data_IF_278883331869
#
_entry.id   IF_278883331869
#
_cell.length_a   1.000
_cell.length_b   1.000
_cell.length_c   1.000
_cell.angle_alpha   90.00
_cell.angle_beta   90.00
_cell.angle_gamma   90.00
#
_symmetry.space_group_name_H-M   'P 1'
#
loop_
_entity.id
_entity.type
_entity.pdbx_description
1 polymer ?
#
# COMPACT_ATOMS: atom_id res chain seq x y z
N UNK A 1 32.71 -10.26 40.19
CA UNK A 1 31.21 -9.64 38.59
C UNK A 1 31.44 -8.26 38.59
N UNK A 2 32.08 -7.86 37.73
CA UNK A 2 32.27 -6.29 37.74
C UNK A 2 30.95 -5.38 37.61
N UNK A 3 30.89 -4.54 38.43
CA UNK A 3 29.42 -3.91 38.15
C UNK A 3 29.65 -3.09 36.81
N UNK A 4 31.26 -2.69 36.69
CA UNK A 4 31.22 -1.93 35.38
C UNK A 4 30.90 -2.58 33.86
N UNK A 5 31.30 -4.07 34.22
CA UNK A 5 31.10 -4.84 32.89
C UNK A 5 30.00 -5.06 32.84
N UNK A 6 28.67 -5.30 33.70
CA UNK A 6 26.90 -5.77 33.44
C UNK A 6 26.86 -4.27 32.84
N UNK A 7 27.21 -3.10 33.03
CA UNK A 7 27.13 -1.86 32.97
C UNK A 7 27.15 -1.71 31.44
N UNK A 8 28.48 -2.18 30.69
CA UNK A 8 28.85 -2.00 29.48
C UNK A 8 27.82 -3.32 28.66
N UNK A 9 27.60 -4.68 29.19
CA UNK A 9 26.60 -5.14 28.49
C UNK A 9 25.17 -4.88 28.62
N UNK A 10 24.54 -3.89 29.04
CA UNK A 10 23.65 -3.23 29.50
C UNK A 10 23.48 -2.32 28.24
N UNK A 11 24.49 -1.26 28.02
CA UNK A 11 24.61 -0.19 27.02
C UNK A 11 24.68 -0.81 25.88
N UNK A 12 25.30 -1.95 25.30
CA UNK A 12 25.18 -2.58 24.22
C UNK A 12 24.39 -3.09 23.88
N UNK A 13 22.97 -3.26 24.54
CA UNK A 13 21.63 -3.63 24.12
C UNK A 13 20.49 -2.55 24.12
N UNK A 14 21.06 -1.30 24.03
CA UNK A 14 20.36 -0.32 24.27
C UNK A 14 20.38 0.21 22.07
N UNK A 15 21.22 -0.01 21.41
CA UNK A 15 21.29 0.38 20.68
C UNK A 15 20.96 -0.68 19.40
N UNK A 16 20.25 -1.46 19.18
CA UNK A 16 19.66 -2.37 18.47
C UNK A 16 18.31 -1.06 17.72
N UNK A 17 18.91 -0.12 17.32
CA UNK A 17 18.38 1.19 15.61
C UNK A 17 17.61 0.30 15.17
N UNK A 18 16.17 0.10 15.48
CA UNK A 18 15.58 -0.16 14.12
C UNK A 18 15.51 0.69 13.21
N UNK A 19 16.38 0.17 12.15
CA UNK A 19 16.48 0.46 10.37
C UNK A 19 15.59 -0.26 10.14
N UNK A 20 14.24 0.58 10.32
CA UNK A 20 13.03 -0.29 9.44
C UNK A 20 13.57 0.52 7.84
N UNK A 21 14.15 -0.52 7.37
CA UNK A 21 14.38 -0.17 5.83
C UNK A 21 13.24 0.14 5.10
N UNK A 22 12.80 1.23 4.75
CA UNK A 22 11.68 1.43 3.63
C UNK A 22 11.51 0.38 2.89
N UNK A 23 11.08 -1.07 3.09
CA UNK A 23 10.63 -1.73 1.80
C UNK A 23 9.65 -2.24 2.38
N UNK A 24 8.64 -3.47 1.60
CA UNK A 24 7.36 -4.22 2.07
C UNK A 24 7.44 -5.15 3.13
N UNK A 25 6.62 -5.09 3.57
CA UNK A 25 6.71 -6.31 4.99
C UNK A 25 6.60 -7.22 4.41
N UNK A 26 6.91 -8.94 4.89
CA UNK A 26 7.07 -10.24 4.35
C UNK A 26 5.23 -10.62 4.70
N UNK A 27 4.63 -11.36 3.48
CA UNK A 27 3.43 -11.45 3.31
C UNK A 27 3.42 -12.86 4.43
N UNK A 28 2.14 -13.11 4.91
CA UNK A 28 2.17 -14.74 5.60
C UNK A 28 2.55 -14.35 7.40
N UNK A 29 2.97 -13.37 7.96
CA UNK A 29 3.76 -12.78 9.33
C UNK A 29 2.76 -12.40 9.92
N UNK A 30 2.89 -12.37 11.37
CA UNK A 30 2.30 -12.08 11.84
C UNK A 30 3.08 -11.79 13.45
N UNK A 31 2.67 -11.26 14.33
CA UNK A 31 3.58 -10.79 15.68
C UNK A 31 2.31 -11.42 16.44
N UNK A 32 2.67 -11.59 17.84
CA UNK A 32 1.93 -12.04 18.74
C UNK A 32 1.80 -10.78 19.59
N UNK A 33 1.92 -9.91 19.05
CA UNK A 33 1.30 -7.88 19.74
C UNK A 33 0.06 -7.79 18.64
N UNK A 34 0.33 -8.28 17.49
CA UNK A 34 -0.48 -7.85 16.34
C UNK A 34 -2.05 -8.75 16.95
N UNK A 35 -1.79 -10.16 17.46
CA UNK A 35 -2.89 -11.25 17.28
C UNK A 35 -3.36 -10.57 18.85
N UNK A 36 -2.40 -10.24 19.45
CA UNK A 36 -3.40 -9.90 20.93
C UNK A 36 -3.82 -8.61 21.23
N UNK A 37 -3.45 -7.83 20.01
CA UNK A 37 -4.16 -6.06 20.33
C UNK A 37 -5.88 -6.60 20.18
N UNK A 38 -6.20 -5.52 21.33
CA UNK A 38 -7.92 -5.72 21.48
C UNK A 38 -8.37 -4.06 20.93
N UNK A 39 -7.40 -2.85 20.90
CA UNK A 39 -7.98 -1.83 20.54
C UNK A 39 -6.83 -1.43 20.18
N UNK A 40 -6.79 -0.11 19.67
CA UNK A 40 -5.86 0.92 18.97
C UNK A 40 -5.73 1.76 19.52
N UNK A 41 -4.86 2.32 20.48
CA UNK A 41 -4.37 3.44 21.48
C UNK A 41 -4.68 4.66 20.87
N UNK A 42 -4.19 4.95 20.00
CA UNK A 42 -4.42 6.04 18.76
C UNK A 42 -6.01 6.37 17.93
N UNK A 43 -6.65 5.49 18.59
CA UNK A 43 -8.36 5.51 18.09
C UNK A 43 -8.99 4.28 18.97
N UNK A 44 -9.11 5.13 19.89
CA UNK A 44 -9.86 3.55 21.20
C UNK A 44 -11.16 3.21 20.43
N UNK A 45 -12.15 3.70 19.84
CA UNK A 45 -12.92 3.76 18.54
C UNK A 45 -13.26 3.02 17.81
N UNK A 46 -12.22 2.95 16.96
CA UNK A 46 -12.08 2.16 15.74
C UNK A 46 -12.29 0.56 16.21
N UNK A 47 -13.29 0.15 15.26
CA UNK A 47 -13.25 -1.39 15.26
C UNK A 47 -11.99 -2.38 13.95
N UNK A 48 -11.73 -1.65 13.43
CA UNK A 48 -10.05 -2.03 13.19
C UNK A 48 -9.02 -0.91 12.61
N UNK A 49 -7.87 -1.33 12.31
CA UNK A 49 -6.94 -0.33 12.40
C UNK A 49 -5.93 -1.49 11.03
N UNK A 50 -5.58 -0.50 10.08
CA UNK A 50 -4.54 -0.70 9.45
C UNK A 50 -3.14 -0.67 9.91
N UNK A 51 -2.44 -2.20 10.25
CA UNK A 51 -1.08 -2.31 10.92
C UNK A 51 -0.17 -2.00 9.81
N UNK A 52 -0.11 -2.23 8.80
CA UNK A 52 0.88 -2.17 7.83
C UNK A 52 0.29 -1.86 6.27
N UNK A 53 0.79 -1.03 5.74
CA UNK A 53 0.04 -0.41 4.18
C UNK A 53 1.23 -0.32 3.24
N UNK A 54 1.35 -1.06 2.24
CA UNK A 54 2.54 -0.51 1.09
C UNK A 54 1.87 -0.63 -0.01
N UNK A 55 2.58 0.10 -0.82
CA UNK A 55 2.40 0.45 -2.20
C UNK A 55 3.61 0.66 -2.98
N UNK A 56 3.92 0.00 -4.35
CA UNK A 56 4.67 0.00 -5.40
C UNK A 56 3.82 0.21 -6.80
N UNK A 57 4.65 1.27 -7.05
CA UNK A 57 4.00 1.77 -8.80
C UNK A 57 5.16 2.04 -9.50
N UNK A 58 5.51 1.55 -10.86
CA UNK A 58 6.62 1.46 -11.22
C UNK A 58 5.92 1.43 -12.97
N UNK A 59 7.01 1.99 -13.92
CA UNK A 59 6.49 1.13 -15.01
C UNK A 59 7.83 0.07 -15.62
N UNK A 60 7.34 -1.18 -16.16
CA UNK A 60 7.65 -2.16 -16.73
C UNK A 60 8.23 -1.90 -18.10
N UNK A 61 9.27 -2.49 -18.02
CA UNK A 61 10.14 -3.13 -19.62
C UNK A 61 9.42 -3.74 -20.27
N UNK A 62 8.20 -4.36 -19.83
CA UNK A 62 7.28 -5.36 -21.01
C UNK A 62 7.04 -5.10 -22.27
N UNK A 63 6.25 -5.71 -22.97
CA UNK A 63 5.59 -4.78 -23.89
C UNK A 63 4.35 -3.95 -23.46
N UNK A 64 4.29 -3.03 -24.24
CA UNK A 64 3.25 -1.95 -24.06
C UNK A 64 3.74 -0.89 -22.93
N UNK A 65 4.84 -0.78 -22.14
CA UNK A 65 5.45 0.00 -21.19
C UNK A 65 4.72 -0.56 -19.73
N UNK A 66 3.99 -0.98 -19.88
CA UNK A 66 2.91 -1.20 -18.62
C UNK A 66 2.98 -0.29 -17.22
N UNK A 67 2.13 0.26 -16.69
CA UNK A 67 2.52 0.62 -15.11
C UNK A 67 1.99 -0.46 -14.22
N UNK A 68 3.24 -0.62 -13.02
CA UNK A 68 2.52 -1.79 -12.58
C UNK A 68 2.53 -1.15 -11.41
N UNK A 69 1.07 -1.80 -10.41
CA UNK A 69 0.72 -1.30 -9.00
C UNK A 69 0.61 -2.34 -8.65
N UNK A 70 1.85 -2.33 -7.43
CA UNK A 70 1.34 -3.58 -6.02
C UNK A 70 0.72 -2.72 -4.92
N UNK A 71 0.05 -3.52 -4.46
CA UNK A 71 -0.97 -3.17 -2.86
C UNK A 71 -0.50 -4.33 -2.36
N UNK A 72 -0.21 -3.99 -0.92
CA UNK A 72 0.10 -5.10 0.32
C UNK A 72 -0.62 -4.44 1.72
N UNK A 73 -1.21 -4.80 2.27
CA UNK A 73 -2.26 -4.21 3.24
C UNK A 73 -2.51 -5.72 4.64
N UNK A 74 -1.96 -5.11 5.55
CA UNK A 74 -2.76 -5.68 6.69
C UNK A 74 -3.33 -5.45 7.85
N UNK A 75 -4.57 -5.65 8.15
CA UNK A 75 -5.63 -5.18 8.84
C UNK A 75 -5.60 -5.89 9.86
N UNK A 76 -5.98 -5.25 11.31
CA UNK A 76 -6.73 -6.50 12.63
C UNK A 76 -8.21 -5.47 12.18
N UNK A 77 -8.75 -6.58 12.52
CA UNK A 77 -10.11 -6.38 12.99
C UNK A 77 -10.41 -6.51 14.87
N UNK A 78 -11.12 -5.63 15.22
CA UNK A 78 -11.47 -5.93 16.63
C UNK A 78 -12.52 -6.25 16.96
N UNK A 79 -13.58 -6.52 16.23
CA UNK A 79 -15.42 -7.03 16.77
C UNK A 79 -15.94 -6.79 15.09
N UNK A 80 -17.12 -7.42 15.25
CA UNK A 80 -17.82 -8.05 13.99
C UNK A 80 -18.47 -6.18 13.14
N UNK A 81 -18.19 -5.51 13.83
CA UNK A 81 -18.75 -3.97 13.39
C UNK A 81 -17.17 -3.40 11.97
N UNK A 82 -16.03 -4.31 12.42
CA UNK A 82 -15.13 -3.98 11.51
C UNK A 82 -14.74 -5.19 9.88
N UNK A 83 -15.80 -5.85 10.49
CA UNK A 83 -15.81 -7.24 9.23
C UNK A 83 -15.91 -6.17 7.51
N UNK A 84 -16.63 -5.29 7.43
CA UNK A 84 -16.69 -4.39 6.26
C UNK A 84 -15.32 -4.50 5.63
N UNK A 85 -14.35 -3.98 6.41
CA UNK A 85 -12.98 -4.35 5.75
C UNK A 85 -11.99 -5.05 5.43
N UNK A 86 -13.10 -6.42 5.30
CA UNK A 86 -12.89 -7.78 4.43
C UNK A 86 -13.38 -7.48 3.27
N UNK A 87 -13.99 -7.08 3.01
CA UNK A 87 -14.70 -6.39 1.69
C UNK A 87 -13.89 -5.82 0.64
N UNK A 88 -13.31 -6.41 -0.28
CA UNK A 88 -12.85 -5.78 -0.77
C UNK A 88 -13.22 -5.80 -2.26
N UNK A 89 -12.53 -3.82 -2.66
CA UNK A 89 -13.51 -3.65 -4.27
C UNK A 89 -11.96 -2.91 -4.64
N UNK A 90 -11.57 -3.28 -5.92
CA UNK A 90 -10.77 -2.66 -6.59
C UNK A 90 -11.13 -2.40 -8.07
N UNK A 91 -11.37 -1.23 -8.32
CA UNK A 91 -11.78 -0.43 -9.57
C UNK A 91 -10.18 -0.41 -10.60
N UNK A 92 -10.86 -1.38 -11.81
CA UNK A 92 -9.92 -1.79 -13.01
C UNK A 92 -10.30 -0.47 -14.23
N UNK A 93 -9.73 0.48 -14.71
CA UNK A 93 -9.62 1.13 -15.74
C UNK A 93 -9.89 0.00 -16.86
N UNK A 94 -11.03 0.89 -18.26
CA UNK A 94 -11.44 0.67 -19.20
C UNK A 94 -11.36 1.96 -20.09
N UNK A 95 -10.58 2.02 -21.30
CA UNK A 95 -10.69 2.85 -22.31
C UNK A 95 -10.23 2.37 -23.67
N UNK A 96 -11.32 1.51 -24.21
CA UNK A 96 -11.61 1.39 -25.82
C UNK A 96 -10.76 -0.32 -25.64
N UNK A 97 -9.98 -0.44 -25.73
CA UNK A 97 -9.33 -1.97 -26.23
C UNK A 97 -8.04 -1.90 -24.69
N UNK A 98 -8.11 -0.41 -24.43
CA UNK A 98 -6.74 -0.58 -23.18
C UNK A 98 -7.68 -1.02 -21.80
N UNK A 99 -6.95 -1.83 -21.39
CA UNK A 99 -7.78 -2.37 -19.73
C UNK A 99 -6.77 -2.99 -19.26
N UNK A 100 -7.26 -2.41 -17.67
CA UNK A 100 -5.70 -2.76 -16.55
C UNK A 100 -6.48 -3.78 -16.30
N UNK A 101 -5.63 -4.88 -15.94
CA UNK A 101 -5.32 -6.49 -15.58
C UNK A 101 -5.11 -6.07 -14.09
N UNK A 102 -5.76 -7.41 -13.04
CA UNK A 102 -5.20 -7.79 -12.07
C UNK A 102 -4.48 -9.48 -12.38
N UNK A 103 -3.55 -9.82 -11.75
CA UNK A 103 -2.25 -10.83 -11.85
C UNK A 103 -2.19 -11.84 -10.93
N UNK A 104 -2.26 -10.93 -9.77
CA UNK A 104 -1.93 -11.86 -8.88
C UNK A 104 -2.31 -11.11 -7.20
N UNK A 105 -3.71 -11.84 -6.68
CA UNK A 105 -4.52 -11.79 -5.40
C UNK A 105 -3.99 -12.46 -5.02
N UNK A 106 -3.69 -12.14 -3.61
CA UNK A 106 -3.50 -13.29 -2.37
C UNK A 106 -4.14 -13.01 -1.16
N UNK A 107 -4.83 -13.37 -0.46
CA UNK A 107 -5.72 -13.15 1.07
C UNK A 107 -5.24 -14.21 1.91
N UNK A 108 -4.60 -13.69 3.10
CA UNK A 108 -5.07 -15.01 4.25
C UNK A 108 -5.84 -13.95 5.43
N UNK A 109 -6.57 -14.77 6.02
CA UNK A 109 -7.05 -14.21 7.76
C UNK A 109 -6.63 -15.42 8.54
N UNK A 110 -5.92 -14.64 10.14
CA UNK A 110 -5.23 -15.47 10.57
C UNK A 110 -6.58 -14.93 11.82
N UNK A 111 -6.70 -16.02 12.66
CA UNK A 111 -7.94 -15.85 13.45
C UNK A 111 -7.84 -16.72 15.06
N UNK A 112 -8.28 -16.80 16.17
CA UNK A 112 -8.17 -17.49 16.90
C UNK A 112 -9.80 -18.59 16.89
N UNK A 113 -9.39 -19.92 16.84
CA UNK A 113 -10.41 -20.93 17.26
C UNK A 113 -10.92 -20.96 18.65
N UNK A 114 -11.98 -21.40 18.69
CA UNK A 114 -12.63 -21.94 20.21
C UNK A 114 -11.71 -22.32 21.35
N UNK A 115 -10.57 -22.83 21.08
CA UNK A 115 -9.50 -23.43 22.09
C UNK A 115 -8.35 -22.37 21.97
N UNK A 116 -8.48 -21.35 21.90
CA UNK A 116 -7.50 -19.73 21.38
C UNK A 116 -6.47 -20.22 20.54
N UNK A 117 -6.42 -21.20 20.14
CA UNK A 117 -5.22 -21.29 19.19
C UNK A 117 -5.03 -20.68 18.08
N UNK A 118 -4.23 -20.09 16.71
CA UNK A 118 -4.25 -19.28 15.91
C UNK A 118 -4.24 -20.03 14.48
N UNK A 119 -5.24 -19.83 14.10
CA UNK A 119 -5.61 -20.66 12.74
C UNK A 119 -5.56 -19.89 11.80
N UNK A 120 -5.27 -19.93 10.70
CA UNK A 120 -4.86 -19.50 9.03
C UNK A 120 -5.99 -19.71 8.54
N UNK A 121 -6.41 -18.97 7.73
CA UNK A 121 -7.56 -19.76 6.04
C UNK A 121 -6.97 -18.42 4.80
N UNK A 122 -6.59 -19.39 3.75
CA UNK A 122 -6.32 -18.16 2.73
C UNK A 122 -7.57 -18.18 1.79
N UNK A 123 -7.61 -16.95 1.31
CA UNK A 123 -8.76 -16.47 0.15
C UNK A 123 -8.13 -17.83 -1.28
N UNK A 124 -9.39 -18.56 -1.48
CA UNK A 124 -9.84 -19.06 -2.41
C UNK A 124 -9.69 -17.82 -3.67
N UNK A 125 -8.98 -18.40 -5.35
CA UNK A 125 -9.59 -17.64 -6.17
C UNK A 125 -10.40 -17.93 -6.79
N UNK A 126 -11.37 -18.79 -7.10
CA UNK A 126 -12.90 -18.67 -6.70
C UNK A 126 -14.10 -17.79 -5.90
N UNK A 127 -13.23 -17.68 -5.43
CA UNK A 127 -13.94 -15.91 -4.09
C UNK A 127 -13.87 -15.14 -4.55
N UNK A 128 -12.89 -14.69 -5.94
CA UNK A 128 -12.43 -13.49 -6.24
C UNK A 128 -13.71 -13.43 -7.57
N UNK A 129 -14.58 -12.32 -8.32
CA UNK A 129 -15.02 -12.27 -9.27
C UNK A 129 -14.71 -10.63 -9.59
N UNK A 130 -15.16 -10.49 -11.10
CA UNK A 130 -15.23 -9.68 -11.54
C UNK A 130 -16.78 -8.68 -11.82
N UNK A 131 -16.61 -7.58 -11.77
CA UNK A 131 -18.44 -7.18 -11.86
C UNK A 131 -17.88 -6.05 -13.07
N UNK A 132 -18.25 -6.19 -14.01
CA UNK A 132 -18.38 -4.83 -15.69
C UNK A 132 -19.69 -4.09 -14.91
N UNK A 133 -18.66 -2.41 -14.34
CA UNK A 133 -19.44 -1.47 -13.76
C UNK A 133 -20.19 -0.51 -14.95
N UNK A 134 -19.84 -0.23 -15.58
CA UNK A 134 -19.96 0.67 -16.91
C UNK A 134 -19.23 0.19 -18.15
N UNK A 135 -18.37 0.41 -19.22
CA UNK A 135 -18.14 0.60 -20.43
C UNK A 135 -16.60 0.89 -20.03
N UNK A 136 -16.07 2.04 -18.76
CA UNK A 136 -15.28 2.70 -18.60
C UNK A 136 -14.39 1.90 -17.29
N UNK A 137 -15.16 1.14 -16.60
CA UNK A 137 -14.82 0.64 -15.25
C UNK A 137 -15.38 -0.76 -15.48
N UNK A 138 -14.26 -1.79 -14.67
CA UNK A 138 -15.14 -3.16 -13.93
C UNK A 138 -14.05 -3.14 -12.67
N UNK A 139 -14.95 -3.61 -11.53
CA UNK A 139 -14.44 -3.31 -10.29
C UNK A 139 -14.00 -5.57 -9.58
N UNK A 140 -12.96 -5.39 -9.42
CA UNK A 140 -12.46 -7.06 -8.84
C UNK A 140 -13.58 -6.74 -7.41
N UNK A 141 -14.09 -7.96 -6.41
CA UNK A 141 -14.39 -7.66 -5.65
C UNK A 141 -14.10 -9.07 -5.10
N UNK A 142 -13.55 -9.22 -3.42
CA UNK A 142 -13.66 -10.39 -2.94
C UNK A 142 -13.96 -9.94 -1.56
N UNK A 143 -14.68 -10.82 -0.72
CA UNK A 143 -14.40 -11.37 0.69
C UNK A 143 -13.70 -11.87 1.30
N UNK A 144 -12.71 -11.75 2.31
CA UNK A 144 -12.08 -11.86 2.81
C UNK A 144 -12.58 -13.37 4.01
N UNK A 145 -11.82 -14.59 3.56
CA UNK A 145 -12.39 -15.92 4.55
C UNK A 145 -12.58 -15.91 5.96
N UNK A 146 -12.92 -16.40 6.81
CA UNK A 146 -13.40 -16.74 8.10
C UNK A 146 -13.10 -15.74 8.75
N UNK A 147 -14.05 -14.45 8.59
CA UNK A 147 -13.69 -13.19 9.64
C UNK A 147 -14.31 -13.24 10.94
N UNK A 148 -13.62 -12.67 12.19
CA UNK A 148 -14.10 -13.31 13.09
C UNK A 148 -13.35 -12.09 14.05
N UNK A 149 -13.90 -12.09 15.58
CA UNK A 149 -13.58 -10.95 16.48
C UNK A 149 -11.81 -10.80 16.83
N UNK A 150 -11.14 -9.80 16.45
CA UNK A 150 -9.73 -9.98 16.69
C UNK A 150 -8.89 -10.50 15.71
N UNK A 151 -9.56 -10.79 14.46
CA UNK A 151 -9.07 -11.32 13.02
C UNK A 151 -7.62 -10.51 12.76
N UNK A 152 -7.04 -11.02 12.30
CA UNK A 152 -5.96 -10.31 11.37
C UNK A 152 -6.34 -10.50 9.92
N UNK A 153 -6.56 -10.00 8.70
CA UNK A 153 -6.54 -10.01 7.32
C UNK A 153 -5.48 -9.09 7.13
N UNK A 154 -4.93 -10.38 5.41
CA UNK A 154 -3.70 -9.67 5.18
C UNK A 154 -3.87 -10.11 3.71
N UNK A 155 -3.85 -8.92 2.42
CA UNK A 155 -4.09 -9.49 1.05
C UNK A 155 -2.97 -8.55 0.49
N UNK A 156 -2.90 -8.97 -0.80
CA UNK A 156 -1.82 -8.19 -1.45
C UNK A 156 -2.55 -8.87 -3.15
N UNK A 157 -1.71 -7.38 -4.09
CA UNK A 157 -2.64 -7.57 -5.36
C UNK A 157 -1.68 -6.71 -5.99
N UNK A 158 -1.49 -7.11 -7.49
CA UNK A 158 -0.87 -6.92 -8.47
C UNK A 158 -1.60 -6.03 -9.61
N UNK A 159 -1.61 -4.41 -9.99
CA UNK A 159 -1.99 -4.16 -11.38
C UNK A 159 -1.69 -4.06 -12.43
N UNK A 160 -1.62 -4.28 -13.38
CA UNK A 160 -1.00 -4.06 -14.36
C UNK A 160 -1.86 -3.44 -15.29
N UNK A 161 -1.16 -2.05 -15.62
CA UNK A 161 -1.88 -0.76 -15.95
C UNK A 161 -1.30 -0.21 -17.63
N UNK A 162 -2.05 -0.19 -18.90
CA UNK A 162 -1.79 -0.01 -20.01
C UNK A 162 -1.31 1.46 -19.71
N UNK A 163 -1.84 2.49 -19.31
CA UNK A 163 -1.27 4.50 -18.91
C UNK A 163 -0.83 4.20 -18.12
N UNK A 164 0.70 4.21 -19.23
CA UNK A 164 1.71 4.27 -18.17
C UNK A 164 1.60 6.15 -18.20
N UNK A 165 1.28 7.01 -18.62
CA UNK A 165 1.16 8.37 -18.37
C UNK A 165 0.22 8.79 -17.11
N UNK A 166 -0.46 7.94 -16.34
CA UNK A 166 -1.41 8.28 -15.54
C UNK A 166 -0.90 7.31 -14.20
N UNK A 167 -0.06 8.22 -14.14
CA UNK A 167 0.98 7.41 -12.77
C UNK A 167 -0.33 7.58 -11.09
N UNK A 168 0.16 6.03 -10.73
CA UNK A 168 -0.98 6.10 -9.39
C UNK A 168 -0.94 7.20 -8.32
N UNK A 169 -2.10 7.53 -8.13
CA UNK A 169 -2.13 8.36 -6.87
C UNK A 169 -2.10 7.72 -5.15
N UNK A 170 -1.74 8.04 -4.37
CA UNK A 170 -1.57 7.03 -3.13
C UNK A 170 -2.18 7.66 -1.96
N UNK A 171 -3.42 7.24 -1.54
CA UNK A 171 -4.49 7.62 -0.46
C UNK A 171 -3.53 7.36 0.43
N UNK A 172 -2.75 8.17 1.86
CA UNK A 172 -2.54 7.62 3.24
C UNK A 172 -3.48 7.44 4.07
N UNK A 173 -4.70 8.50 3.98
CA UNK A 173 -6.39 8.28 4.28
C UNK A 173 -6.85 7.03 4.28
N UNK A 174 -7.84 6.52 5.28
CA UNK A 174 -8.70 5.62 4.79
C UNK A 174 -9.95 5.75 5.93
N UNK A 175 -10.96 5.04 5.78
CA UNK A 175 -12.22 5.35 6.72
C UNK A 175 -11.79 4.49 8.20
N UNK A 176 -10.93 3.40 8.44
CA UNK A 176 -9.92 3.08 9.18
C UNK A 176 -8.97 3.79 9.77
N UNK A 177 -8.41 3.96 11.08
CA UNK A 177 -7.09 4.44 11.38
C UNK A 177 -5.61 3.50 10.39
N UNK A 178 -4.49 3.74 10.36
CA UNK A 178 -2.99 3.05 9.91
C UNK A 178 -2.46 3.60 10.86
N UNK A 179 -1.38 2.62 11.35
CA UNK A 179 -0.35 2.43 11.64
C UNK A 179 0.51 2.99 11.18
N UNK A 180 0.74 2.62 9.91
CA UNK A 180 1.91 3.13 8.73
C UNK A 180 1.33 2.75 7.20
N UNK A 181 1.32 3.78 6.82
CA UNK A 181 1.24 3.57 5.40
C UNK A 181 2.50 4.02 4.13
N UNK A 182 3.05 3.32 3.56
CA UNK A 182 4.23 3.31 2.94
C UNK A 182 4.02 3.15 1.23
N UNK A 183 4.62 4.17 0.36
CA UNK A 183 4.72 4.07 -1.12
C UNK A 183 5.44 4.80 -1.59
N UNK A 184 5.90 3.56 -2.52
CA UNK A 184 7.06 3.79 -3.48
C UNK A 184 6.78 4.03 -4.78
N UNK A 185 7.34 5.31 -5.12
CA UNK A 185 7.04 5.15 -6.76
C UNK A 185 8.68 5.57 -7.65
N UNK A 186 8.66 4.76 -8.88
CA UNK A 186 9.98 4.57 -9.46
C UNK A 186 9.01 4.64 -10.76
N UNK A 187 9.82 5.98 -11.10
CA UNK A 187 9.55 6.72 -12.35
C UNK A 187 10.45 6.94 -13.09
N UNK A 188 10.72 6.47 -14.56
CA UNK A 188 11.99 6.52 -15.37
C UNK A 188 12.24 8.02 -16.03
N UNK A 189 13.50 8.41 -16.22
CA UNK A 189 13.66 9.74 -16.42
C UNK A 189 12.52 10.31 -17.82
N UNK A 190 12.11 9.18 -18.97
CA UNK A 190 11.47 9.48 -19.94
C UNK A 190 10.29 9.95 -19.67
N UNK A 191 9.54 10.15 -17.91
CA UNK A 191 8.59 10.84 -17.82
C UNK A 191 8.78 11.62 -17.00
N UNK A 192 7.98 13.13 -16.90
CA UNK A 192 8.30 14.13 -16.05
C UNK A 192 6.90 14.01 -15.09
N UNK A 193 6.88 14.00 -13.98
CA UNK A 193 5.57 14.29 -12.86
C UNK A 193 5.12 15.76 -12.53
N UNK A 194 4.53 16.59 -12.10
CA UNK A 194 4.58 17.36 -10.96
C UNK A 194 3.68 16.26 -9.72
N UNK A 195 4.33 16.33 -8.76
CA UNK A 195 4.25 15.58 -7.53
C UNK A 195 3.98 16.50 -6.66
N UNK A 196 2.19 16.00 -5.97
CA UNK A 196 1.64 17.55 -5.31
C UNK A 196 1.35 16.36 -4.10
N UNK A 197 1.60 16.48 -2.88
CA UNK A 197 0.72 16.62 -1.38
C UNK A 197 -0.16 16.88 -1.47
N UNK A 198 -1.54 16.59 -1.43
CA UNK A 198 -2.84 16.76 -1.19
C UNK A 198 -3.30 16.52 0.23
N UNK A 199 -4.25 17.24 0.95
CA UNK A 199 -4.40 17.20 2.63
C UNK A 199 -3.82 17.72 3.56
N UNK A 200 -4.09 17.09 5.05
CA UNK A 200 -3.24 17.75 6.19
C UNK A 200 -2.27 17.39 6.49
N UNK A 201 -2.35 16.25 6.35
CA UNK A 201 -1.29 15.83 7.02
C UNK A 201 0.30 15.98 6.69
N UNK A 202 1.04 15.65 7.39
CA UNK A 202 2.59 15.50 6.68
C UNK A 202 3.18 14.19 6.38
N UNK A 203 4.27 14.25 5.34
CA UNK A 203 5.15 13.01 5.39
C UNK A 203 6.30 12.66 5.90
N UNK A 204 6.60 11.68 6.29
CA UNK A 204 7.81 11.38 7.12
C UNK A 204 9.01 12.09 6.19
N UNK A 205 10.35 12.45 7.57
CA UNK A 205 11.06 13.28 7.04
C UNK A 205 12.26 12.69 7.09
N UNK A 206 13.30 12.16 6.28
CA UNK A 206 14.80 11.30 7.11
C UNK A 206 15.30 11.10 5.43
N UNK A 207 16.35 10.96 5.75
CA UNK A 207 17.28 10.16 5.02
C UNK A 207 16.70 9.48 3.82
N UNK A 208 16.18 8.27 4.22
CA UNK A 208 15.42 7.46 3.62
C UNK A 208 13.87 7.58 2.68
N UNK A 209 13.78 9.13 3.03
CA UNK A 209 12.81 9.67 2.25
C UNK A 209 13.12 10.61 1.08
N UNK A 210 14.57 10.94 1.60
CA UNK A 210 15.07 12.03 -0.07
C UNK A 210 15.17 10.84 -1.25
N UNK A 211 14.47 11.59 -2.61
CA UNK A 211 14.57 11.38 -3.68
C UNK A 211 16.25 10.43 -4.25
N UNK A 212 16.27 9.68 -4.71
CA UNK A 212 17.03 8.76 -5.01
C UNK A 212 17.16 8.43 -6.84
N UNK A 213 18.51 8.83 -7.08
CA UNK A 213 18.57 7.95 -8.34
C UNK A 213 18.98 6.71 -8.49
N UNK A 214 17.86 5.92 -9.72
CA UNK A 214 18.62 4.57 -9.69
C UNK A 214 18.79 4.72 -10.84
N UNK A 215 19.93 4.12 -10.98
CA UNK A 215 21.01 4.48 -12.29
C UNK A 215 20.52 3.25 -13.18
N UNK A 216 20.66 3.05 -14.52
CA UNK A 216 20.18 2.31 -15.57
C UNK A 216 18.76 1.51 -15.14
N UNK A 217 18.16 2.14 -14.55
CA UNK A 217 16.90 1.06 -13.98
C UNK A 217 16.03 0.64 -15.11
N UNK A 218 16.18 1.48 -16.08
CA UNK A 218 14.76 1.58 -17.11
C UNK A 218 15.65 1.07 -18.67
N UNK A 219 15.24 0.19 -19.10
CA UNK A 219 16.28 -0.04 -20.54
C UNK A 219 14.56 -0.38 -21.60
N UNK A 220 14.64 0.08 -22.40
CA UNK A 220 13.67 -0.21 -23.52
C UNK A 220 14.55 -0.27 -25.24
N UNK A 221 14.35 -1.56 -25.41
CA UNK A 221 15.12 -1.58 -26.49
C UNK A 221 16.86 -1.14 -26.97
N UNK A 222 17.74 -0.72 -25.68
CA UNK A 222 18.75 -0.99 -25.83
C UNK A 222 18.84 0.22 -25.37
N UNK A 223 17.88 1.43 -25.44
CA UNK A 223 18.53 2.62 -24.77
C UNK A 223 17.66 2.42 -23.51
N UNK A 224 18.79 3.50 -22.77
CA UNK A 224 18.71 3.56 -21.01
C UNK A 224 18.51 4.59 -20.72
N UNK A 225 17.60 4.39 -19.29
CA UNK A 225 17.34 5.41 -18.31
C UNK A 225 17.62 5.28 -17.09
N UNK A 226 17.85 6.47 -16.05
CA UNK A 226 17.74 6.06 -15.08
C UNK A 226 16.14 6.73 -14.26
N UNK A 227 16.43 6.13 -13.01
CA UNK A 227 14.56 6.59 -11.99
C UNK A 227 14.95 7.48 -11.05
N UNK A 228 14.10 8.18 -11.35
CA UNK A 228 13.65 8.89 -9.74
C UNK A 228 12.85 7.61 -9.02
N UNK A 229 13.69 7.21 -7.99
CA UNK A 229 13.09 6.68 -7.02
C UNK A 229 12.78 7.38 -5.49
N UNK A 230 11.34 7.48 -5.37
CA UNK A 230 10.23 8.03 -4.65
C UNK A 230 10.30 7.20 -3.88
N UNK A 231 10.02 7.95 -2.24
CA UNK A 231 9.76 7.23 -1.22
C UNK A 231 8.78 8.38 0.00
N UNK A 232 7.30 7.66 0.33
CA UNK A 232 6.47 8.63 0.94
C UNK A 232 6.11 7.31 2.25
N UNK A 233 5.84 8.12 3.62
CA UNK A 233 5.17 7.51 4.20
C UNK A 233 4.52 8.29 5.24
N UNK A 234 3.56 7.57 6.06
CA UNK A 234 3.09 8.32 6.97
C UNK A 234 2.51 7.51 7.70
N UNK A 235 3.09 8.02 9.44
CA UNK A 235 2.77 7.56 10.56
C UNK A 235 1.60 7.76 11.43
N UNK A 236 1.13 6.82 12.10
CA UNK A 236 -0.19 7.36 13.29
C UNK A 236 -1.51 7.61 12.51
N UNK A 237 -1.66 7.61 11.41
CA UNK A 237 -2.27 8.48 10.28
C UNK A 237 -4.28 8.15 11.00
N UNK A 238 -4.84 9.16 11.37
CA UNK A 238 -5.87 9.12 11.41
C UNK A 238 -6.85 8.52 10.71
N UNK A 239 -8.51 8.13 11.30
CA UNK A 239 -9.30 7.76 9.70
C UNK A 239 -9.80 8.96 9.46
N UNK A 240 -10.34 9.17 8.51
CA UNK A 240 -10.39 10.13 7.95
C UNK A 240 -12.05 10.12 8.24
N UNK A 241 -12.92 11.35 8.74
CA UNK A 241 -14.45 11.57 8.70
C UNK A 241 -14.98 12.74 8.21
N UNK A 242 -15.40 12.07 7.17
CA UNK A 242 -16.64 12.86 5.99
C UNK A 242 -17.39 13.82 6.95
N UNK A 243 -17.67 14.91 7.27
CA UNK A 243 -18.52 16.28 7.64
C UNK A 243 -19.55 15.98 6.35
N UNK A 244 -20.83 16.72 7.48
CA UNK A 244 -22.33 16.51 6.44
C UNK A 244 -21.92 17.66 5.16
N UNK A 245 -21.20 18.53 5.25
CA UNK A 245 -21.33 19.94 4.45
C UNK A 245 -19.92 19.47 3.33
N UNK A 246 -19.32 18.23 3.13
CA UNK A 246 -18.06 17.86 2.59
C UNK A 246 -18.69 17.76 0.64
N UNK A 247 -18.14 18.52 -0.22
CA UNK A 247 -18.64 18.28 -1.56
C UNK A 247 -17.95 17.55 -1.97
N UNK A 248 -17.10 16.96 -2.10
CA UNK A 248 -15.70 16.15 -2.16
C UNK A 248 -14.79 15.10 -1.13
N UNK A 249 -15.12 14.75 -0.44
CA UNK A 249 -14.56 13.88 1.05
C UNK A 249 -13.20 13.67 0.26
N UNK A 250 -13.16 12.83 -0.85
CA UNK A 250 -11.71 12.56 -1.38
C UNK A 250 -10.24 13.48 -1.56
N UNK A 251 -11.00 14.86 -1.73
CA UNK A 251 -10.18 16.00 -1.84
C UNK A 251 -9.48 16.67 -0.52
N UNK A 252 -10.36 15.80 0.58
CA UNK A 252 -9.60 16.41 1.90
C UNK A 252 -8.53 15.15 2.09
N UNK A 253 -8.69 14.32 1.66
CA UNK A 253 -7.71 13.04 2.35
C UNK A 253 -6.26 13.20 1.59
N UNK A 254 -5.66 12.90 3.02
CA UNK A 254 -4.17 13.22 2.52
C UNK A 254 -3.55 12.18 1.53
N UNK A 255 -3.07 12.42 0.41
CA UNK A 255 -2.67 11.54 -0.64
C UNK A 255 -1.36 12.24 -1.39
N UNK A 256 -0.88 11.34 -2.13
CA UNK A 256 0.39 12.04 -3.07
C UNK A 256 -0.09 11.68 -4.44
N UNK A 257 0.01 13.05 -5.24
CA UNK A 257 -0.94 12.79 -6.44
C UNK A 257 -0.05 13.27 -7.12
N UNK A 258 0.53 12.83 -8.62
CA UNK A 258 1.04 12.76 -10.14
C UNK A 258 0.31 12.87 -11.02
N UNK A 259 0.61 14.31 -11.49
CA UNK A 259 0.23 14.82 -13.19
C UNK A 259 0.91 15.00 -13.79
N UNK A 260 0.90 14.59 -15.12
CA UNK A 260 2.15 14.41 -16.00
C UNK A 260 2.46 15.30 -16.76
N UNK A 261 3.44 16.38 -16.23
CA UNK A 261 4.16 17.31 -17.21
C UNK A 261 4.61 17.21 -18.48
N UNK A 262 5.34 16.24 -18.84
CA UNK A 262 6.23 15.71 -20.14
C UNK A 262 6.65 14.67 -20.23
N UNK A 263 6.64 14.02 -21.16
CA UNK A 263 7.20 13.12 -21.69
C UNK A 263 8.07 12.85 -22.79
N UNK A 264 8.67 11.71 -23.49
CA UNK A 264 9.66 11.18 -24.18
C UNK A 264 8.89 9.68 -24.39
N UNK A 265 8.17 9.74 -25.52
CA UNK A 265 7.92 8.14 -26.10
C UNK A 265 8.71 7.15 -26.45
N UNK A 266 9.49 6.59 -26.06
CA UNK A 266 10.53 5.61 -26.55
C UNK A 266 10.08 4.68 -27.49
N UNK A 267 8.40 4.14 -27.53
CA UNK A 267 8.17 3.63 -28.99
C UNK A 267 8.04 4.07 -29.93
N UNK A 268 7.90 5.25 -30.07
CA UNK A 268 7.71 6.00 -31.24
C UNK A 268 8.51 7.37 -31.53
N UNK A 269 9.43 7.74 -30.50
CA UNK A 269 10.61 8.61 -30.28
C UNK A 269 10.34 10.16 -30.84
N UNK A 270 8.67 10.16 -30.15
CA UNK A 270 8.11 11.61 -30.14
C UNK A 270 8.33 12.41 -28.81
N UNK A 271 8.22 13.57 -28.67
CA UNK A 271 8.42 14.58 -27.50
C UNK A 271 7.35 15.05 -27.43
#
# INVERSE_FOLDING_TARGET
>A
MNKLLLLAVTLLFVFFSETAAAQDFNYGYFTQEEVNMKSYKNDTSAHAVVLNEYGNAYISTQDGLPLIFEHHIKIKIFDSKGFKEGNVEIPLRLSGENIERIDEISGITYYKDEHGNIQKTTLDGKDIFTTKDNKYNSTIKFAMPNLRDGCIIEYKYRITSPFDREFRTWLFQSDIPKVISFYKAQIPAVYTYNIVLRGGLKLLEGNDYKPQLDRDCFSYYGVKCDCSLLKFAMKDVPAFTEEEDMTSPRNFMSGIYFELADYYDMRTGST
#
